data_IF_783098886296
#
_entry.id   IF_783098886296
#
_cell.length_a   1.000
_cell.length_b   1.000
_cell.length_c   1.000
_cell.angle_alpha   90.00
_cell.angle_beta   90.00
_cell.angle_gamma   90.00
#
_symmetry.space_group_name_H-M   'P 1'
#
loop_
_entity.id
_entity.type
_entity.pdbx_description
1 polymer ?
#
# COMPACT_ATOMS: atom_id res chain seq x y z
N UNK A 1 42.74 -19.52 -1.57
CA UNK A 1 41.13 -19.21 -1.48
C UNK A 1 40.42 -20.35 -1.15
N UNK A 2 39.75 -20.94 0.05
CA UNK A 2 39.35 -22.22 0.45
C UNK A 2 37.56 -22.72 -0.74
N UNK A 3 37.67 -23.76 -0.98
CA UNK A 3 36.73 -24.54 -2.06
C UNK A 3 35.39 -24.00 -1.40
N UNK A 4 34.82 -23.67 -0.18
CA UNK A 4 33.52 -23.48 0.28
C UNK A 4 33.59 -22.03 0.53
N UNK A 5 34.75 -20.51 0.01
CA UNK A 5 34.96 -19.22 0.19
C UNK A 5 34.74 -19.08 -1.60
N UNK A 6 34.75 -20.12 -2.39
CA UNK A 6 34.69 -19.64 -3.75
C UNK A 6 33.28 -20.30 -4.38
N UNK A 7 32.63 -21.53 -3.38
CA UNK A 7 31.58 -21.76 -3.72
C UNK A 7 30.61 -20.65 -3.36
N UNK A 8 30.49 -19.99 -2.07
CA UNK A 8 30.22 -18.71 -1.52
C UNK A 8 30.18 -17.55 -2.82
N UNK A 9 30.89 -17.41 -3.27
CA UNK A 9 31.06 -15.99 -4.47
C UNK A 9 30.22 -16.69 -5.56
N UNK A 10 30.05 -17.69 -5.64
CA UNK A 10 29.73 -17.90 -6.99
C UNK A 10 27.73 -17.73 -7.16
N UNK A 11 27.38 -18.21 -6.08
CA UNK A 11 26.06 -17.87 -5.88
C UNK A 11 25.97 -16.23 -5.24
N UNK A 12 26.87 -15.58 -5.03
CA UNK A 12 26.58 -14.24 -4.83
C UNK A 12 26.71 -13.44 -7.02
N UNK A 13 27.56 -14.01 -7.45
CA UNK A 13 27.70 -14.16 -8.74
C UNK A 13 26.77 -13.87 -9.46
N UNK A 14 26.03 -15.22 -9.58
CA UNK A 14 24.38 -15.82 -10.19
C UNK A 14 23.26 -14.78 -9.90
N UNK A 15 22.99 -14.80 -8.48
CA UNK A 15 22.70 -13.40 -7.82
C UNK A 15 22.34 -12.29 -8.63
N UNK A 16 23.70 -11.85 -8.87
CA UNK A 16 24.17 -10.59 -9.20
C UNK A 16 23.38 -10.39 -10.83
N UNK A 17 23.31 -11.40 -11.53
CA UNK A 17 23.27 -11.71 -12.87
C UNK A 17 21.31 -11.84 -12.74
N UNK A 18 20.59 -12.38 -12.21
CA UNK A 18 19.66 -12.61 -11.95
C UNK A 18 19.12 -11.14 -11.73
N UNK A 19 19.37 -10.73 -10.99
CA UNK A 19 18.83 -8.85 -10.44
C UNK A 19 19.14 -8.12 -11.88
N UNK A 20 20.00 -8.35 -12.45
CA UNK A 20 20.68 -7.71 -13.63
C UNK A 20 19.56 -7.98 -14.73
N UNK A 21 18.82 -9.26 -14.97
CA UNK A 21 18.19 -9.72 -15.85
C UNK A 21 16.85 -9.56 -15.50
N UNK A 22 17.01 -9.26 -14.33
CA UNK A 22 15.55 -9.31 -13.91
C UNK A 22 14.58 -7.15 -14.14
N UNK A 23 15.83 -6.73 -13.80
CA UNK A 23 15.82 -5.62 -13.95
C UNK A 23 15.72 -4.86 -15.82
N UNK A 24 16.15 -5.79 -16.66
CA UNK A 24 15.77 -5.81 -17.89
C UNK A 24 14.43 -5.90 -18.60
N UNK A 25 13.59 -6.43 -18.00
CA UNK A 25 12.02 -6.84 -18.14
C UNK A 25 11.44 -5.63 -17.66
N UNK A 26 10.61 -5.36 -17.98
CA UNK A 26 9.20 -4.85 -18.14
C UNK A 26 8.23 -5.08 -16.77
N UNK A 27 8.36 -5.11 -15.72
CA UNK A 27 7.39 -5.38 -14.67
C UNK A 27 6.16 -4.32 -14.89
N UNK A 28 4.97 -5.33 -14.58
CA UNK A 28 4.11 -4.33 -14.02
C UNK A 28 3.32 -4.40 -13.03
N UNK A 29 2.40 -3.58 -12.09
CA UNK A 29 2.52 -3.44 -10.83
C UNK A 29 0.97 -3.62 -10.88
N UNK A 30 0.35 -4.82 -10.11
CA UNK A 30 -0.83 -5.40 -9.92
C UNK A 30 -1.62 -4.76 -8.99
N UNK A 31 -1.17 -4.45 -7.83
CA UNK A 31 -1.34 -4.53 -6.38
C UNK A 31 -1.99 -2.60 -6.56
N UNK A 32 -3.11 -2.49 -5.58
CA UNK A 32 -3.52 -1.19 -5.37
C UNK A 32 -3.97 -0.58 -3.88
N UNK A 33 -2.85 -0.25 -3.78
CA UNK A 33 -3.61 0.38 -2.15
C UNK A 33 -4.33 1.19 -2.36
N UNK A 34 -6.10 0.90 -1.90
CA UNK A 34 -6.67 1.68 -2.43
C UNK A 34 -6.93 3.10 -1.74
N UNK A 35 -6.33 2.95 0.20
CA UNK A 35 -6.50 3.74 1.02
C UNK A 35 -4.93 5.19 0.70
N UNK A 36 -3.91 4.44 -0.32
CA UNK A 36 -3.02 5.51 0.03
C UNK A 36 -2.78 5.84 -1.67
N UNK A 37 -3.71 5.52 -2.70
CA UNK A 37 -4.13 6.10 -3.73
C UNK A 37 -2.36 5.31 -4.97
N UNK A 38 -1.78 4.77 -4.13
CA UNK A 38 -0.71 3.73 -5.45
C UNK A 38 -0.48 2.27 -5.32
N UNK A 39 0.27 2.38 -6.63
CA UNK A 39 -0.03 0.79 -6.95
C UNK A 39 1.88 0.34 -6.67
N UNK A 40 1.28 -1.16 -6.29
CA UNK A 40 2.95 -1.84 -5.83
C UNK A 40 2.66 -3.38 -6.52
N UNK A 41 3.99 -4.07 -6.78
CA UNK A 41 4.17 -4.95 -6.77
C UNK A 41 3.62 -6.18 -5.93
N UNK A 42 2.84 -7.01 -6.39
CA UNK A 42 2.42 -8.52 -5.93
C UNK A 42 3.21 -8.99 -6.16
N UNK A 43 3.31 -9.85 -5.26
CA UNK A 43 4.18 -11.02 -5.38
C UNK A 43 4.35 -12.16 -6.74
N UNK A 44 3.08 -12.14 -7.52
CA UNK A 44 3.41 -12.69 -8.70
C UNK A 44 3.55 -11.49 -10.18
N UNK A 45 3.71 -10.88 -9.68
CA UNK A 45 4.16 -9.94 -10.97
C UNK A 45 5.51 -9.86 -11.35
N UNK A 46 6.59 -10.27 -10.58
CA UNK A 46 8.00 -10.81 -10.53
C UNK A 46 8.22 -12.18 -10.14
N UNK A 47 7.45 -12.83 -9.23
CA UNK A 47 8.19 -14.21 -8.99
C UNK A 47 8.31 -14.89 -9.65
N UNK A 48 7.11 -14.87 -10.68
CA UNK A 48 7.20 -16.15 -11.76
C UNK A 48 8.47 -15.66 -12.73
N UNK A 49 9.02 -14.43 -13.01
CA UNK A 49 10.45 -14.07 -14.07
C UNK A 49 11.13 -14.41 -13.32
N UNK A 50 11.54 -14.33 -11.98
CA UNK A 50 12.14 -14.42 -10.96
C UNK A 50 12.30 -16.13 -11.08
N UNK A 51 11.80 -16.88 -11.02
CA UNK A 51 12.10 -18.38 -11.03
C UNK A 51 12.61 -18.30 -12.87
N UNK A 52 12.18 -18.25 -12.89
CA UNK A 52 12.50 -18.23 -14.86
C UNK A 52 14.13 -18.18 -15.09
N UNK A 53 14.27 -16.95 -14.20
CA UNK A 53 15.70 -16.54 -14.62
C UNK A 53 17.05 -17.56 -13.51
N UNK A 54 15.79 -17.95 -12.28
CA UNK A 54 16.94 -18.74 -11.38
C UNK A 54 17.46 -20.08 -12.08
N UNK A 55 16.06 -20.57 -12.70
CA UNK A 55 16.50 -21.86 -13.44
C UNK A 55 16.94 -22.02 -14.71
N UNK A 56 17.47 -20.78 -14.95
CA UNK A 56 18.33 -20.72 -16.23
C UNK A 56 19.94 -20.44 -15.70
N UNK A 57 20.04 -20.30 -14.47
CA UNK A 57 21.44 -19.99 -13.80
C UNK A 57 22.08 -20.97 -13.14
N UNK A 58 20.69 -21.93 -12.44
CA UNK A 58 20.93 -22.45 -11.86
C UNK A 58 20.98 -22.62 -10.14
N UNK A 59 19.70 -21.81 -9.96
CA UNK A 59 19.45 -21.23 -8.84
C UNK A 59 18.47 -21.66 -7.84
N UNK A 60 17.88 -21.88 -6.80
CA UNK A 60 16.90 -22.09 -6.56
C UNK A 60 16.69 -21.36 -5.15
N UNK A 61 15.14 -20.72 -5.36
CA UNK A 61 14.44 -19.46 -3.89
C UNK A 61 13.82 -21.01 -2.65
N UNK A 62 13.91 -20.96 -1.41
CA UNK A 62 13.33 -21.27 -0.79
C UNK A 62 12.74 -20.77 0.64
N UNK A 63 11.56 -20.70 0.32
CA UNK A 63 11.14 -20.17 1.78
C UNK A 63 10.53 -20.87 2.94
N UNK A 64 10.68 -19.95 3.68
CA UNK A 64 10.69 -21.12 5.36
C UNK A 64 10.20 -20.13 6.26
N UNK A 65 9.33 -20.35 7.39
CA UNK A 65 8.68 -19.61 8.29
C UNK A 65 8.98 -20.46 9.59
N UNK A 66 9.32 -19.63 10.63
CA UNK A 66 9.28 -20.28 12.34
C UNK A 66 8.47 -19.53 12.96
N UNK A 67 8.49 -19.80 13.93
CA UNK A 67 7.83 -18.69 14.76
C UNK A 67 8.43 -17.45 15.26
N UNK A 68 9.76 -17.37 15.17
CA UNK A 68 10.52 -15.79 15.35
C UNK A 68 10.97 -15.14 13.69
N UNK A 69 10.97 -15.85 13.00
CA UNK A 69 11.59 -15.28 12.01
C UNK A 69 10.96 -16.24 10.45
N UNK A 70 10.78 -14.90 9.87
CA UNK A 70 11.02 -15.77 8.24
C UNK A 70 12.17 -15.53 7.44
N UNK A 71 12.49 -16.61 6.47
CA UNK A 71 13.43 -17.05 6.01
C UNK A 71 13.62 -16.87 4.10
N UNK A 72 14.20 -16.81 3.93
CA UNK A 72 14.53 -17.05 1.93
C UNK A 72 15.78 -17.29 2.17
N UNK A 73 16.34 -18.68 1.56
CA UNK A 73 17.64 -19.70 1.04
C UNK A 73 17.56 -19.47 -0.39
N UNK A 74 18.68 -18.81 -1.16
CA UNK A 74 19.20 -18.56 -2.27
C UNK A 74 20.08 -19.70 -2.33
N UNK A 75 19.96 -21.43 -3.20
CA UNK A 75 20.77 -21.76 -2.61
C UNK A 75 21.69 -22.03 -4.77
N UNK A 76 23.02 -22.01 -4.83
CA UNK A 76 23.30 -22.73 -5.83
C UNK A 76 23.10 -24.22 -6.36
N UNK A 77 22.67 -24.09 -7.15
CA UNK A 77 22.55 -25.97 -6.94
C UNK A 77 23.66 -26.59 -8.03
N UNK A 78 24.57 -25.78 -8.66
CA UNK A 78 25.83 -26.57 -10.26
C UNK A 78 26.77 -26.36 -8.90
N UNK A 79 27.10 -25.32 -8.24
CA UNK A 79 28.32 -24.95 -7.32
C UNK A 79 28.34 -25.16 -6.18
N UNK A 80 27.34 -25.46 -5.64
CA UNK A 80 27.30 -24.79 -4.14
C UNK A 80 27.26 -23.76 -3.51
N UNK A 81 26.97 -23.37 -2.63
CA UNK A 81 26.81 -22.44 -1.51
C UNK A 81 25.39 -21.79 -1.60
N UNK A 82 24.91 -20.84 -0.47
CA UNK A 82 24.01 -20.17 -0.04
C UNK A 82 23.89 -19.06 0.61
N UNK A 83 23.32 -18.01 -0.01
CA UNK A 83 22.61 -17.06 0.71
C UNK A 83 21.56 -16.90 1.67
N UNK A 84 21.00 -16.65 2.57
CA UNK A 84 20.00 -16.18 3.32
C UNK A 84 19.63 -14.98 3.58
N UNK A 85 18.63 -14.68 3.60
CA UNK A 85 17.85 -13.74 3.80
C UNK A 85 17.07 -13.48 4.75
N UNK A 86 17.00 -12.68 5.90
CA UNK A 86 15.93 -13.24 7.02
C UNK A 86 15.22 -11.80 7.29
N UNK A 87 13.96 -12.14 7.85
CA UNK A 87 12.89 -10.92 8.68
C UNK A 87 12.65 -11.19 9.68
N UNK A 88 12.40 -10.43 10.65
CA UNK A 88 11.61 -10.71 12.10
C UNK A 88 9.94 -11.30 11.91
N UNK A 89 9.23 -12.17 12.41
CA UNK A 89 8.23 -13.06 11.80
C UNK A 89 7.32 -11.96 12.73
N UNK A 90 6.72 -11.30 11.62
CA UNK A 90 5.32 -10.01 12.11
C UNK A 90 3.85 -10.91 13.19
N UNK A 91 3.44 -10.49 13.35
CA UNK A 91 2.19 -10.62 13.91
C UNK A 91 1.15 -10.17 13.04
N UNK A 92 -0.57 -10.50 12.94
CA UNK A 92 -1.36 -9.80 12.22
C UNK A 92 -2.60 -10.22 12.89
N UNK A 93 -3.59 -9.56 13.31
CA UNK A 93 -4.64 -9.34 14.13
C UNK A 93 -5.80 -8.95 13.34
N UNK A 94 -6.48 -9.72 12.35
CA UNK A 94 -7.05 -9.44 11.07
C UNK A 94 -8.63 -9.49 11.70
N UNK A 95 -9.50 -8.54 12.07
CA UNK A 95 -11.09 -8.29 12.37
C UNK A 95 -11.77 -9.64 11.61
N UNK A 96 -12.15 -10.08 12.38
CA UNK A 96 -13.13 -11.44 11.82
C UNK A 96 -12.30 -12.72 11.27
N UNK A 97 -11.17 -12.73 11.03
CA UNK A 97 -10.59 -13.90 10.54
C UNK A 97 -10.11 -14.63 11.80
N UNK A 98 -9.61 -16.15 11.50
CA UNK A 98 -9.28 -17.10 12.44
C UNK A 98 -7.80 -17.06 12.51
N UNK A 99 -7.16 -17.49 13.90
CA UNK A 99 -5.69 -17.42 14.14
C UNK A 99 -4.99 -17.69 12.57
N UNK A 100 -5.31 -19.25 12.23
CA UNK A 100 -4.58 -19.59 10.98
C UNK A 100 -4.66 -19.20 9.54
N UNK A 101 -5.84 -18.06 9.79
CA UNK A 101 -5.68 -16.91 8.25
C UNK A 101 -4.62 -15.91 8.86
N UNK A 102 -4.56 -14.82 10.34
CA UNK A 102 -3.78 -14.22 10.02
C UNK A 102 -2.49 -15.07 10.20
N UNK A 103 -1.76 -16.12 10.15
CA UNK A 103 -0.35 -16.49 10.41
C UNK A 103 -0.66 -16.62 8.83
N UNK A 104 -1.25 -17.14 8.07
CA UNK A 104 -1.04 -17.36 6.37
C UNK A 104 -1.30 -15.64 5.55
N UNK A 105 -1.47 -15.01 6.43
CA UNK A 105 -1.56 -13.42 5.95
C UNK A 105 -0.08 -12.88 6.00
N UNK A 106 0.08 -12.95 7.24
CA UNK A 106 1.73 -12.89 7.83
C UNK A 106 2.58 -13.04 6.47
N UNK A 107 2.54 -14.90 6.83
CA UNK A 107 3.27 -15.69 5.81
C UNK A 107 3.43 -15.00 4.55
N UNK A 108 2.29 -14.53 3.80
CA UNK A 108 2.21 -14.05 2.49
C UNK A 108 2.60 -12.95 2.20
N UNK A 109 2.37 -11.94 2.83
CA UNK A 109 3.07 -10.49 3.35
C UNK A 109 5.05 -10.52 3.69
N UNK A 110 5.30 -11.76 4.46
CA UNK A 110 6.44 -11.58 4.66
C UNK A 110 7.32 -12.22 3.21
N UNK A 111 6.73 -13.52 2.65
CA UNK A 111 7.27 -13.74 1.55
C UNK A 111 7.73 -12.74 0.39
N UNK A 112 6.54 -12.03 0.43
CA UNK A 112 6.65 -10.79 -1.10
C UNK A 112 8.06 -9.79 -0.49
N UNK A 113 7.89 -9.48 0.61
CA UNK A 113 9.17 -8.90 1.26
C UNK A 113 10.59 -9.58 1.19
N UNK A 114 10.71 -10.94 1.67
CA UNK A 114 12.04 -11.78 1.60
C UNK A 114 12.42 -11.80 -0.39
N UNK A 115 11.22 -11.97 -1.29
CA UNK A 115 11.77 -12.10 -2.56
C UNK A 115 11.98 -10.42 -3.04
N UNK A 116 11.74 -9.40 -2.64
CA UNK A 116 11.59 -7.90 -2.94
C UNK A 116 13.13 -7.98 -2.58
N UNK A 117 13.33 -7.67 -1.32
CA UNK A 117 15.12 -7.35 -0.75
C UNK A 117 16.20 -8.50 -1.57
N UNK A 118 15.46 -10.09 -1.61
CA UNK A 118 16.33 -10.75 -2.27
C UNK A 118 16.88 -9.84 -4.11
N UNK A 119 15.95 -9.44 -4.95
CA UNK A 119 15.98 -9.39 -5.80
C UNK A 119 15.97 -7.46 -6.10
N UNK A 120 16.17 -6.94 -5.03
CA UNK A 120 16.81 -5.67 -5.17
C UNK A 120 15.59 -4.98 -5.84
N UNK A 121 14.57 -4.84 -5.86
CA UNK A 121 12.87 -4.59 -6.38
C UNK A 121 12.54 -3.46 -5.92
N UNK A 122 12.25 -1.96 -6.46
CA UNK A 122 12.80 -1.20 -5.81
C UNK A 122 10.99 -0.50 -6.25
N UNK A 123 10.62 -0.44 -4.83
CA UNK A 123 8.98 -0.23 -4.64
C UNK A 123 9.23 1.29 -3.77
N UNK A 124 8.48 2.21 -4.45
CA UNK A 124 8.14 3.86 -4.15
C UNK A 124 7.69 3.09 -2.32
N UNK A 125 8.17 3.65 -1.68
CA UNK A 125 7.25 3.94 0.05
C UNK A 125 6.68 4.54 0.37
N UNK A 126 5.36 4.07 0.77
CA UNK A 126 3.96 5.23 1.01
C UNK A 126 4.95 6.26 1.57
N UNK A 127 6.05 5.84 2.19
CA UNK A 127 6.40 7.00 3.02
C UNK A 127 7.11 8.10 2.38
N UNK A 128 7.52 7.80 1.36
CA UNK A 128 8.09 8.48 0.31
C UNK A 128 7.06 9.61 -0.03
N UNK A 129 6.07 8.92 -0.41
CA UNK A 129 4.98 9.28 -1.06
C UNK A 129 4.05 10.56 -0.29
N UNK A 130 4.44 10.49 0.89
CA UNK A 130 4.05 11.27 1.81
C UNK A 130 5.17 12.61 2.40
N UNK A 131 6.36 12.14 1.81
CA UNK A 131 7.97 13.09 2.62
C UNK A 131 7.91 13.32 1.32
N UNK A 132 7.43 14.70 0.28
CA UNK A 132 8.06 15.37 -0.24
C UNK A 132 7.56 15.77 -1.94
N UNK A 133 6.72 14.99 -2.13
CA UNK A 133 5.50 15.35 -3.35
C UNK A 133 4.40 16.17 -2.70
N UNK A 134 4.38 17.46 -3.57
CA UNK A 134 2.85 17.67 -3.51
C UNK A 134 2.11 16.42 -4.11
N UNK A 135 1.89 15.43 -3.77
CA UNK A 135 0.86 14.41 -4.12
C UNK A 135 -0.74 14.67 -4.02
N UNK A 136 -1.02 13.84 -4.76
CA UNK A 136 -2.58 14.30 -5.33
C UNK A 136 -3.40 13.39 -3.90
N UNK A 137 -2.76 12.71 -2.63
CA UNK A 137 -3.95 12.16 -1.71
C UNK A 137 -3.88 12.94 -0.63
N UNK A 138 -4.72 12.94 0.15
CA UNK A 138 -5.35 13.20 1.29
C UNK A 138 -3.87 13.13 2.53
N UNK A 139 -3.73 14.33 2.91
CA UNK A 139 -2.69 14.48 4.32
C UNK A 139 -3.80 14.37 5.61
N UNK A 140 -3.44 13.16 6.22
CA UNK A 140 -4.00 13.19 7.31
C UNK A 140 -3.32 13.78 8.49
N UNK A 141 -4.02 14.87 9.07
CA UNK A 141 -3.28 15.54 10.39
C UNK A 141 -3.07 14.44 11.68
N UNK A 142 -2.30 14.95 12.59
CA UNK A 142 -2.36 14.03 14.19
C UNK A 142 -3.70 14.33 14.43
N UNK A 143 -4.58 15.33 14.15
CA UNK A 143 -5.90 15.93 14.73
C UNK A 143 -6.82 14.81 14.37
N UNK A 144 -6.54 14.13 13.35
CA UNK A 144 -7.63 13.11 12.32
C UNK A 144 -8.04 14.22 11.53
N UNK A 145 -8.26 15.54 10.65
CA UNK A 145 -8.14 16.29 9.77
C UNK A 145 -7.83 15.92 8.85
N UNK A 146 -8.42 15.39 7.82
CA UNK A 146 -8.35 14.58 5.84
C UNK A 146 -7.98 16.43 5.08
N UNK A 147 -6.73 16.36 4.95
CA UNK A 147 -6.23 17.55 3.75
C UNK A 147 -6.28 17.10 2.41
N UNK A 148 -7.15 17.36 1.75
CA UNK A 148 -7.13 16.79 0.50
C UNK A 148 -6.37 18.06 -0.67
N UNK A 149 -6.07 17.53 -1.40
CA UNK A 149 -4.73 18.48 -2.65
C UNK A 149 -5.21 19.71 -2.69
N UNK A 150 -4.50 20.76 -3.12
CA UNK A 150 -5.04 21.87 -3.80
C UNK A 150 -6.50 22.22 -4.79
N UNK A 151 -6.45 20.77 -5.73
CA UNK A 151 -7.45 21.25 -6.76
C UNK A 151 -8.61 20.48 -5.86
N UNK A 152 -8.67 19.24 -5.24
CA UNK A 152 -9.94 18.79 -4.31
C UNK A 152 -10.61 19.86 -3.90
N UNK A 153 -9.59 20.49 -2.81
CA UNK A 153 -9.99 21.14 -1.65
C UNK A 153 -10.59 22.64 -1.96
N UNK A 154 -10.06 22.84 -3.39
CA UNK A 154 -11.02 24.06 -4.33
C UNK A 154 -12.16 23.74 -4.31
N UNK A 155 -12.44 22.51 -4.98
CA UNK A 155 -13.96 21.83 -4.89
C UNK A 155 -14.48 21.89 -3.67
N UNK A 156 -13.65 21.31 -2.74
CA UNK A 156 -14.29 21.66 -1.30
C UNK A 156 -14.78 22.55 -0.40
N UNK A 157 -13.48 23.80 -0.56
CA UNK A 157 -14.45 24.91 -0.41
C UNK A 157 -15.20 25.86 -1.55
N UNK A 158 -15.16 25.36 -2.77
CA UNK A 158 -16.77 25.98 -3.45
C UNK A 158 -17.95 25.59 -2.89
N UNK A 159 -17.99 23.92 -3.02
CA UNK A 159 -19.28 23.64 -2.30
C UNK A 159 -19.42 23.80 -0.57
N UNK A 160 -18.42 24.01 0.19
CA UNK A 160 -18.50 24.91 1.60
C UNK A 160 -19.35 25.98 1.42
N UNK A 161 -19.03 27.44 0.66
CA UNK A 161 -19.31 28.34 0.29
C UNK A 161 -20.59 28.14 0.02
N UNK A 162 -21.26 27.10 -1.29
CA UNK A 162 -22.78 27.29 -1.58
C UNK A 162 -23.42 26.37 -0.55
N UNK A 163 -23.30 25.92 0.37
CA UNK A 163 -23.56 25.25 1.57
C UNK A 163 -23.87 26.71 2.42
N UNK A 164 -22.67 27.33 2.68
CA UNK A 164 -23.11 28.24 3.76
C UNK A 164 -24.12 29.54 3.06
N UNK A 165 -24.13 29.39 2.06
CA UNK A 165 -25.05 30.75 1.27
C UNK A 165 -26.51 30.12 0.92
N UNK A 166 -26.82 28.92 0.61
CA UNK A 166 -28.18 28.19 0.77
C UNK A 166 -28.22 28.01 2.32
N UNK A 167 -27.76 28.12 3.51
CA UNK A 167 -28.23 28.02 4.86
C UNK A 167 -28.84 29.46 5.22
N UNK A 168 -27.83 30.18 4.55
CA UNK A 168 -28.09 32.14 5.27
C UNK A 168 -29.13 32.36 4.33
N UNK A 169 -29.56 31.78 3.78
CA UNK A 169 -31.21 31.77 2.87
C UNK A 169 -31.99 31.07 2.99
N UNK A 170 -31.90 30.01 4.07
CA UNK A 170 -32.64 29.10 5.31
C UNK A 170 -33.56 28.20 4.13
N UNK A 171 -32.60 27.76 2.32
CA UNK A 171 -32.22 26.38 1.92
C UNK A 171 -32.46 25.22 2.18
N UNK A 172 -32.38 24.49 3.61
CA UNK A 172 -31.38 23.54 4.20
C UNK A 172 -31.81 22.77 3.07
N UNK A 173 -32.62 22.19 2.24
CA UNK A 173 -32.98 21.16 1.23
C UNK A 173 -31.76 21.63 0.27
N UNK A 174 -31.70 22.40 -0.40
CA UNK A 174 -30.40 22.92 -1.62
C UNK A 174 -29.20 22.60 -1.00
N UNK A 175 -29.04 22.86 0.90
CA UNK A 175 -27.83 22.88 1.44
C UNK A 175 -27.56 21.10 1.32
N UNK A 176 -28.38 20.66 1.51
CA UNK A 176 -28.41 19.50 1.67
C UNK A 176 -28.03 18.30 0.44
N UNK A 177 -28.65 18.92 -0.67
CA UNK A 177 -28.50 18.51 -2.04
C UNK A 177 -26.79 18.63 -2.80
N UNK A 178 -26.20 20.17 -2.10
CA UNK A 178 -24.94 20.20 -2.51
C UNK A 178 -24.13 19.39 -1.45
N UNK A 179 -24.36 19.26 -0.50
CA UNK A 179 -23.61 18.28 0.46
C UNK A 179 -23.49 16.67 -0.02
N UNK A 180 -24.76 16.22 -0.47
CA UNK A 180 -24.41 14.63 -1.06
C UNK A 180 -23.74 14.81 -2.11
N UNK A 181 -23.69 16.17 -3.34
CA UNK A 181 -23.54 15.66 -4.22
C UNK A 181 -22.08 15.82 -4.21
N UNK A 182 -21.07 16.19 -3.35
CA UNK A 182 -19.86 15.23 -3.16
C UNK A 182 -19.87 13.82 -2.99
N UNK A 183 -19.38 12.64 -4.04
CA UNK A 183 -19.66 11.46 -3.60
C UNK A 183 -18.46 10.84 -3.02
N UNK A 184 -17.11 11.61 -3.19
CA UNK A 184 -15.78 11.36 -2.70
C UNK A 184 -15.77 11.33 -1.04
N UNK A 185 -15.33 10.37 -0.47
CA UNK A 185 -15.25 9.82 0.98
C UNK A 185 -14.12 11.01 1.71
N UNK A 186 -13.41 11.76 1.06
CA UNK A 186 -12.26 12.01 1.56
C UNK A 186 -12.35 13.95 1.59
N UNK A 187 -12.91 14.01 0.15
CA UNK A 187 -13.85 15.10 0.05
C UNK A 187 -14.74 15.37 1.23
N UNK A 188 -15.73 14.70 0.68
CA UNK A 188 -16.75 14.46 2.14
C UNK A 188 -16.17 14.91 3.69
N UNK A 189 -15.36 13.97 4.20
CA UNK A 189 -14.39 14.80 5.50
C UNK A 189 -13.95 16.00 5.62
N UNK A 190 -12.97 16.48 4.34
CA UNK A 190 -12.63 17.66 4.34
C UNK A 190 -13.91 18.90 4.17
N UNK A 191 -14.76 18.37 3.67
CA UNK A 191 -15.96 19.29 3.99
C UNK A 191 -16.54 19.53 4.85
N UNK A 192 -16.45 18.21 5.55
CA UNK A 192 -17.58 18.26 6.86
C UNK A 192 -16.60 19.14 8.15
N UNK A 193 -14.91 19.35 7.75
CA UNK A 193 -14.23 20.11 8.44
C UNK A 193 -14.11 21.88 8.29
N UNK A 194 -14.60 22.17 6.88
CA UNK A 194 -14.94 23.27 6.25
C UNK A 194 -16.10 24.15 7.05
N UNK A 195 -17.47 23.22 7.49
CA UNK A 195 -18.86 23.78 7.97
C UNK A 195 -18.74 23.91 9.57
N UNK A 196 -19.32 24.91 10.16
CA UNK A 196 -19.92 24.59 11.37
C UNK A 196 -20.56 24.66 11.73
N UNK A 197 -20.34 24.27 13.31
CA UNK A 197 -21.70 22.98 14.17
C UNK A 197 -22.61 23.13 13.93
N UNK A 198 -23.56 24.42 13.68
CA UNK A 198 -24.71 24.91 13.36
C UNK A 198 -25.16 24.19 12.20
N UNK A 199 -24.46 24.29 10.96
CA UNK A 199 -24.72 23.59 9.80
C UNK A 199 -24.33 22.32 9.95
N UNK A 200 -23.45 21.71 9.96
CA UNK A 200 -23.48 20.14 10.10
C UNK A 200 -24.49 19.65 11.44
N UNK A 201 -25.16 19.75 11.90
CA UNK A 201 -26.30 19.45 12.89
C UNK A 201 -27.15 19.59 11.58
N UNK A 202 -27.39 20.56 11.13
CA UNK A 202 -28.95 20.80 10.18
C UNK A 202 -28.81 19.58 9.28
N UNK A 203 -27.68 19.46 8.45
CA UNK A 203 -27.69 18.73 7.18
C UNK A 203 -27.89 17.35 7.92
N UNK A 204 -27.03 17.04 8.97
CA UNK A 204 -27.59 15.67 9.67
C UNK A 204 -28.81 15.07 10.02
N UNK A 205 -29.40 16.28 10.78
CA UNK A 205 -30.45 15.71 11.28
C UNK A 205 -31.69 16.03 10.12
N UNK A 206 -31.54 16.82 8.88
CA UNK A 206 -31.93 16.63 7.60
C UNK A 206 -32.06 14.97 6.88
N UNK A 207 -30.79 14.59 6.99
CA UNK A 207 -30.11 13.36 6.18
C UNK A 207 -30.91 12.21 7.25
N UNK A 208 -31.17 12.46 8.23
CA UNK A 208 -32.04 11.36 9.05
C UNK A 208 -33.38 11.19 8.94
N UNK A 209 -33.80 12.64 8.65
CA UNK A 209 -35.43 12.41 8.03
C UNK A 209 -35.79 11.66 7.20
N UNK A 210 -34.59 11.91 6.45
CA UNK A 210 -35.03 11.10 5.19
C UNK A 210 -34.64 9.71 4.77
N UNK A 211 -34.51 9.05 5.96
CA UNK A 211 -33.88 7.85 6.48
C UNK A 211 -35.08 6.75 6.87
N UNK A 212 -36.11 7.77 7.45
CA UNK A 212 -36.93 7.04 8.25
C UNK A 212 -38.82 7.41 7.32
N UNK A 213 -38.55 7.54 6.09
CA UNK A 213 -39.55 7.32 5.30
C UNK A 213 -39.29 6.34 4.53
#
# INVERSE_FOLDING_TARGET
MNEVSKANMEVYRKLAVARAKLRSQVLKKSGLNKFAGYQYFELGDFLHPTLEIFDSIGLIGIVSFTKDEAMLSIVDVDGGGEIVITSPFGSAALKGCHEVQNIGAVETYQRRYLWVVAMEIVEHDALDATTGRKGDGPIITPRGEVIVNDKRMSVVVDVSEAIKERMAADDLIGAYEEYIGITDGEEKIALWGELDSKTRSALKKYGESLKGK
#
